data_IF_783260340638
#
_entry.id   IF_783260340638
#
_cell.length_a   1.000
_cell.length_b   1.000
_cell.length_c   1.000
_cell.angle_alpha   90.00
_cell.angle_beta   90.00
_cell.angle_gamma   90.00
#
_symmetry.space_group_name_H-M   'P 1'
#
loop_
_entity.id
_entity.type
_entity.pdbx_description
1 polymer ?
#
# COMPACT_ATOMS: atom_id res chain seq x y z
N UNK A 1 -10.74 -17.31 -32.15
CA UNK A 1 -9.48 -16.17 -32.78
C UNK A 1 -8.68 -15.52 -31.45
N UNK A 2 -7.57 -15.48 -31.70
CA UNK A 2 -6.09 -15.23 -30.82
C UNK A 2 -6.23 -13.82 -30.32
N UNK A 3 -6.97 -13.00 -28.99
CA UNK A 3 -7.04 -12.33 -28.66
C UNK A 3 -4.99 -11.91 -28.99
N UNK A 4 -4.56 -10.79 -29.64
CA UNK A 4 -3.40 -10.65 -29.67
C UNK A 4 -3.08 -9.48 -28.18
N UNK A 5 -1.46 -10.37 -27.76
CA UNK A 5 -1.48 -9.65 -26.69
C UNK A 5 -0.93 -8.36 -26.57
N UNK A 6 -1.64 -7.60 -25.77
CA UNK A 6 -1.49 -5.92 -26.28
C UNK A 6 -0.90 -5.67 -24.73
N UNK A 7 0.28 -5.29 -24.21
CA UNK A 7 0.93 -5.26 -23.47
C UNK A 7 0.72 -3.97 -22.61
N UNK A 8 -0.42 -3.27 -23.57
CA UNK A 8 -1.04 -1.68 -23.45
C UNK A 8 -2.17 -1.46 -22.51
N UNK A 9 -2.76 -2.99 -22.44
CA UNK A 9 -3.93 -2.68 -22.04
C UNK A 9 -3.88 -3.04 -20.75
N UNK A 10 -4.73 -1.76 -19.90
CA UNK A 10 -5.26 -2.19 -18.34
C UNK A 10 -5.97 -3.73 -18.09
N UNK A 11 -6.57 -4.45 -19.09
CA UNK A 11 -7.13 -5.88 -18.98
C UNK A 11 -6.21 -6.90 -18.91
N UNK A 12 -5.16 -6.64 -17.65
CA UNK A 12 -3.85 -7.94 -17.75
C UNK A 12 -4.55 -8.07 -16.29
N UNK A 13 -4.13 -9.44 -15.87
CA UNK A 13 -4.38 -10.19 -14.45
C UNK A 13 -3.11 -9.28 -13.66
N UNK A 14 -3.20 -8.29 -12.96
CA UNK A 14 -2.50 -7.77 -12.31
C UNK A 14 -1.85 -8.50 -11.15
N UNK A 15 -2.37 -9.56 -11.10
CA UNK A 15 -2.07 -10.70 -9.95
C UNK A 15 -2.32 -10.24 -8.20
N UNK A 16 -3.00 -9.11 -8.07
CA UNK A 16 -3.47 -8.53 -6.95
C UNK A 16 -4.62 -7.88 -6.63
N UNK A 17 -5.43 -8.25 -7.40
CA UNK A 17 -7.38 -7.65 -7.25
C UNK A 17 -7.49 -8.57 -6.25
N UNK A 18 -7.16 -8.13 -5.10
CA UNK A 18 -7.99 -7.96 -3.50
C UNK A 18 -8.48 -6.85 -3.32
N UNK A 19 -9.90 -6.76 -3.90
CA UNK A 19 -10.36 -5.58 -3.68
C UNK A 19 -11.16 -5.50 -2.00
N UNK A 20 -10.73 -4.89 -1.12
CA UNK A 20 -11.12 -3.90 -0.02
C UNK A 20 -9.52 -3.73 1.03
N UNK A 21 -9.11 -2.60 0.86
CA UNK A 21 -8.62 -1.60 2.32
C UNK A 21 -8.76 -0.57 1.78
N UNK A 22 -9.17 0.19 1.24
CA UNK A 22 -9.29 1.76 1.11
C UNK A 22 -10.67 2.46 1.12
N UNK A 23 -11.27 2.49 2.10
CA UNK A 23 -12.87 3.34 2.03
C UNK A 23 -12.48 4.46 1.36
N UNK A 24 -12.31 5.13 1.71
CA UNK A 24 -11.79 6.47 1.47
C UNK A 24 -11.86 7.02 -0.19
N UNK A 25 -10.74 5.44 -1.07
CA UNK A 25 -11.25 5.07 -2.25
C UNK A 25 -12.18 5.06 -3.25
N UNK A 26 -12.75 4.18 -2.45
CA UNK A 26 -14.14 3.82 -2.75
C UNK A 26 -15.13 4.68 -2.58
N UNK A 27 -15.08 5.35 -1.54
CA UNK A 27 -16.82 6.39 -1.46
C UNK A 27 -16.09 7.47 -2.55
N UNK A 28 -14.93 7.91 -2.49
CA UNK A 28 -14.88 9.40 -3.38
C UNK A 28 -15.65 9.17 -4.80
N UNK A 29 -16.12 10.61 -5.38
CA UNK A 29 -16.67 10.74 -6.57
C UNK A 29 -15.86 10.96 -7.70
N UNK A 30 -14.21 11.20 -7.23
CA UNK A 30 -13.44 11.55 -8.83
C UNK A 30 -12.20 11.05 -8.40
N UNK A 31 -11.20 11.42 -8.75
CA UNK A 31 -9.99 11.04 -8.25
C UNK A 31 -9.02 11.88 -7.69
N UNK A 32 -9.45 13.21 -7.68
CA UNK A 32 -8.96 14.64 -7.10
C UNK A 32 -9.61 14.47 -5.48
N UNK A 33 -11.10 14.13 -5.22
CA UNK A 33 -11.43 13.93 -4.16
C UNK A 33 -10.80 12.64 -3.50
N UNK A 34 -10.47 11.55 -4.09
CA UNK A 34 -10.14 10.06 -4.14
C UNK A 34 -8.32 10.63 -3.28
N UNK A 35 -7.68 11.41 -4.16
CA UNK A 35 -6.30 12.18 -3.50
C UNK A 35 -6.85 12.39 -2.04
N UNK A 36 -7.77 13.02 -1.62
CA UNK A 36 -7.54 14.12 -0.68
C UNK A 36 -8.30 13.25 0.29
N UNK A 37 -8.86 12.42 0.51
CA UNK A 37 -9.32 11.49 1.14
C UNK A 37 -8.90 10.52 1.77
N UNK A 38 -8.20 9.78 0.88
CA UNK A 38 -6.82 8.72 0.89
C UNK A 38 -5.63 9.68 2.18
N UNK A 39 -5.29 10.95 1.83
CA UNK A 39 -4.41 11.25 2.87
C UNK A 39 -5.39 11.86 3.85
N UNK A 40 -6.28 11.92 4.08
CA UNK A 40 -7.11 12.24 5.68
C UNK A 40 -6.84 10.87 6.26
N UNK A 41 -7.09 9.67 5.64
CA UNK A 41 -7.34 8.44 5.85
C UNK A 41 -6.03 7.79 6.38
N UNK A 42 -4.92 8.02 5.82
CA UNK A 42 -3.60 7.63 6.08
C UNK A 42 -3.24 8.67 7.60
N UNK A 43 -3.30 9.72 7.35
CA UNK A 43 -3.09 10.49 8.61
C UNK A 43 -3.90 10.37 10.03
N UNK A 44 -5.49 9.97 9.87
CA UNK A 44 -6.40 8.95 10.72
C UNK A 44 -5.42 8.27 11.48
N UNK A 45 -5.38 7.19 10.64
CA UNK A 45 -4.78 6.17 10.85
C UNK A 45 -3.77 5.36 11.58
N UNK A 46 -2.74 6.75 11.47
CA UNK A 46 -0.95 6.56 11.82
C UNK A 46 -0.96 7.72 12.69
N UNK A 47 -1.40 8.75 12.94
CA UNK A 47 -1.53 10.63 13.71
C UNK A 47 -2.19 10.34 14.59
N UNK A 48 -2.02 10.19 16.06
CA UNK A 48 -3.06 10.29 17.02
C UNK A 48 -3.95 11.72 17.11
N UNK A 49 -5.26 12.20 17.24
CA UNK A 49 -5.78 13.13 16.97
C UNK A 49 -5.69 14.37 17.10
N UNK A 50 -4.17 14.80 17.90
CA UNK A 50 -3.51 15.64 18.88
C UNK A 50 -2.56 16.14 17.94
N UNK A 51 -2.72 16.19 16.59
CA UNK A 51 -1.90 17.38 16.04
C UNK A 51 -2.79 18.27 15.14
N UNK A 52 -2.38 19.12 14.79
CA UNK A 52 -3.22 20.10 14.06
C UNK A 52 -2.82 20.33 12.77
N UNK A 53 -2.75 18.75 12.00
CA UNK A 53 -2.42 18.78 10.70
C UNK A 53 -3.35 19.53 9.17
N UNK A 54 -2.42 20.56 8.87
CA UNK A 54 -3.05 21.11 8.02
C UNK A 54 -2.90 20.79 6.17
N UNK A 55 -3.97 19.78 6.44
CA UNK A 55 -3.95 19.20 4.97
C UNK A 55 -4.73 19.89 3.96
N UNK A 56 -4.67 20.34 2.80
CA UNK A 56 -5.29 21.62 1.83
C UNK A 56 -7.11 20.83 2.26
N UNK A 57 -7.27 22.04 1.77
CA UNK A 57 -9.40 21.69 1.92
C UNK A 57 -9.58 20.80 0.67
N UNK A 58 -8.40 21.04 -0.83
CA UNK A 58 -9.23 20.48 -2.02
C UNK A 58 -7.53 20.05 -2.60
N UNK A 59 -7.21 18.60 -3.09
CA UNK A 59 -6.26 18.51 -3.98
C UNK A 59 -6.15 19.46 -5.15
N UNK A 60 -4.65 19.47 -5.49
CA UNK A 60 -4.73 19.98 -7.03
C UNK A 60 -5.24 18.53 -7.97
N UNK A 61 -5.35 19.41 -9.02
CA UNK A 61 -6.30 18.70 -9.96
C UNK A 61 -5.56 17.41 -10.37
N UNK A 62 -6.49 16.29 -10.29
CA UNK A 62 -6.52 14.96 -11.12
C UNK A 62 -6.14 14.99 -12.57
N UNK A 63 -5.52 14.48 -13.27
CA UNK A 63 -5.64 14.32 -14.87
C UNK A 63 -5.48 12.54 -15.26
N UNK A 64 -6.86 12.52 -15.71
CA UNK A 64 -6.47 10.72 -16.28
C UNK A 64 -6.31 10.64 -17.61
N UNK A 65 -4.99 10.55 -17.85
CA UNK A 65 -4.47 10.67 -19.43
C UNK A 65 -4.40 9.36 -19.80
N UNK A 66 -5.25 8.81 -21.10
CA UNK A 66 -5.63 7.82 -21.59
C UNK A 66 -5.68 6.51 -21.03
N UNK A 67 -6.44 6.77 -19.68
CA UNK A 67 -7.04 5.61 -18.83
C UNK A 67 -8.59 6.27 -18.29
N UNK A 68 -8.95 5.03 -17.72
CA UNK A 68 -10.66 5.69 -17.20
C UNK A 68 -10.04 6.77 -16.04
N UNK A 69 -11.32 8.14 -15.76
CA UNK A 69 -11.24 8.82 -14.71
C UNK A 69 -11.37 8.17 -13.89
N UNK A 70 -12.88 7.56 -13.85
CA UNK A 70 -13.76 6.77 -12.17
C UNK A 70 -13.16 5.91 -11.73
N UNK A 71 -12.65 6.59 -10.62
CA UNK A 71 -11.96 5.63 -9.04
C UNK A 71 -12.27 4.16 -9.13
N UNK A 72 -13.39 4.11 -9.49
CA UNK A 72 -14.04 2.28 -9.29
C UNK A 72 -13.89 1.56 -10.43
N UNK A 73 -14.02 2.27 -11.47
CA UNK A 73 -13.43 1.51 -12.99
C UNK A 73 -11.65 1.39 -12.40
N UNK A 74 -11.04 2.13 -12.22
CA UNK A 74 -9.56 1.87 -11.59
C UNK A 74 -9.30 1.46 -11.10
N UNK A 75 -10.10 1.09 -9.66
CA UNK A 75 -9.77 0.39 -8.60
C UNK A 75 -9.64 -1.61 -9.09
N UNK A 76 -10.98 -1.82 -9.71
CA UNK A 76 -11.02 -2.76 -10.79
C UNK A 76 -9.86 -3.05 -11.63
N UNK A 77 -9.56 -2.38 -12.36
CA UNK A 77 -8.48 -2.62 -13.34
C UNK A 77 -7.05 -3.19 -12.26
N UNK A 78 -7.12 -1.93 -11.65
CA UNK A 78 -5.60 -1.88 -11.06
C UNK A 78 -5.29 -2.15 -9.66
N UNK A 79 -6.29 -2.03 -8.97
CA UNK A 79 -6.31 -1.86 -7.47
C UNK A 79 -5.78 -1.13 -6.79
N UNK A 80 -6.51 -1.12 -5.49
CA UNK A 80 -5.76 0.38 -4.61
C UNK A 80 -4.59 0.65 -4.18
N UNK A 81 -3.74 -0.56 -3.99
CA UNK A 81 -2.42 0.36 -3.84
C UNK A 81 -1.99 1.21 -4.68
N UNK A 82 -1.69 0.54 -6.00
CA UNK A 82 -1.29 0.95 -7.36
C UNK A 82 -2.21 2.72 -7.47
N UNK A 83 -3.48 2.15 -7.24
CA UNK A 83 -4.16 3.77 -7.20
C UNK A 83 -3.53 4.98 -5.92
N UNK A 84 -3.40 4.26 -4.80
CA UNK A 84 -2.93 5.09 -3.75
C UNK A 84 -1.61 5.48 -4.35
N UNK A 85 -0.77 4.79 -4.47
CA UNK A 85 1.05 5.56 -4.73
C UNK A 85 0.77 6.42 -6.15
N UNK A 86 0.11 6.11 -7.38
CA UNK A 86 -0.51 6.83 -8.41
C UNK A 86 -0.78 8.59 -7.80
N UNK A 87 -1.55 8.96 -6.77
CA UNK A 87 -2.62 9.89 -6.44
C UNK A 87 -1.35 10.52 -5.42
N UNK A 88 -0.36 9.71 -4.68
CA UNK A 88 0.34 10.51 -4.13
C UNK A 88 2.13 10.39 -3.80
N UNK A 89 2.46 10.12 -4.55
CA UNK A 89 3.85 9.71 -4.84
C UNK A 89 4.79 10.62 -5.95
N UNK A 90 4.08 11.51 -6.77
CA UNK A 90 5.07 12.33 -7.68
C UNK A 90 5.12 13.52 -6.68
N UNK A 91 4.32 14.43 -6.77
CA UNK A 91 4.50 15.64 -6.33
C UNK A 91 2.86 16.16 -4.86
N UNK A 92 3.42 17.11 -4.12
CA UNK A 92 3.15 17.62 -3.11
C UNK A 92 0.90 17.84 -3.35
N UNK A 93 0.24 17.46 -2.05
CA UNK A 93 -1.22 17.57 -2.50
C UNK A 93 -1.70 18.59 -3.08
N UNK A 94 -1.23 19.64 -2.94
CA UNK A 94 -1.47 21.19 -4.03
C UNK A 94 -1.72 21.33 -5.19
N UNK A 95 -0.69 20.28 -5.57
CA UNK A 95 0.44 20.36 -6.64
C UNK A 95 -1.04 19.61 -7.98
N UNK A 96 -1.46 19.76 -9.03
CA UNK A 96 -1.57 19.04 -10.06
C UNK A 96 -0.87 17.75 -10.50
N UNK A 97 -1.64 16.79 -10.56
CA UNK A 97 -1.08 15.69 -11.25
C UNK A 97 -1.61 14.65 -12.42
N UNK A 98 -1.15 14.00 -12.75
CA UNK A 98 -0.98 13.39 -14.41
C UNK A 98 -1.13 12.13 -14.07
N UNK A 99 -2.29 11.36 -14.33
CA UNK A 99 -2.14 9.70 -13.98
C UNK A 99 -1.83 9.09 -15.56
N UNK A 100 -1.00 8.34 -15.88
CA UNK A 100 -0.70 7.99 -17.39
C UNK A 100 -0.81 6.28 -17.26
N UNK A 101 -1.05 5.65 -17.85
CA UNK A 101 -0.99 3.86 -17.77
C UNK A 101 0.71 3.76 -17.99
N UNK A 102 1.36 4.48 -18.10
CA UNK A 102 2.96 4.22 -17.57
C UNK A 102 3.47 4.28 -16.55
N UNK A 103 2.94 5.81 -15.37
CA UNK A 103 2.96 5.27 -13.80
C UNK A 103 2.11 4.45 -13.00
N UNK A 104 0.93 4.03 -13.31
CA UNK A 104 0.33 3.00 -13.15
C UNK A 104 1.37 1.49 -13.06
N UNK A 105 1.49 1.22 -14.42
CA UNK A 105 2.38 0.10 -14.47
C UNK A 105 3.88 0.33 -13.92
N UNK A 106 4.79 1.67 -13.73
CA UNK A 106 5.63 2.18 -12.65
C UNK A 106 5.40 1.40 -11.24
N UNK A 107 3.88 1.85 -10.60
CA UNK A 107 3.82 1.76 -9.24
C UNK A 107 3.77 0.00 -9.36
N UNK A 108 3.20 -0.61 -10.43
CA UNK A 108 2.85 -2.26 -10.34
C UNK A 108 4.06 -2.95 -10.17
N UNK A 109 4.85 -2.82 -10.79
CA UNK A 109 6.56 -2.62 -11.00
C UNK A 109 7.09 -2.86 -9.67
N UNK A 110 7.06 -1.63 -9.37
CA UNK A 110 7.68 -1.82 -8.24
C UNK A 110 7.64 -2.34 -6.86
N UNK A 111 5.96 -2.47 -7.49
CA UNK A 111 5.12 -3.25 -5.99
C UNK A 111 5.63 -4.96 -6.03
N UNK A 112 5.93 -5.37 -7.25
CA UNK A 112 6.41 -6.58 -7.98
C UNK A 112 7.70 -6.80 -7.44
N UNK A 113 8.62 -5.87 -7.39
CA UNK A 113 9.79 -5.84 -6.60
C UNK A 113 9.79 -6.26 -5.35
N UNK A 114 9.08 -5.65 -4.35
CA UNK A 114 9.26 -5.71 -3.44
C UNK A 114 8.34 -6.74 -3.03
N UNK A 115 7.08 -7.23 -3.40
CA UNK A 115 6.83 -9.00 -3.28
C UNK A 115 7.35 -9.67 -3.56
N UNK A 116 8.42 -9.51 -4.52
CA UNK A 116 9.64 -10.52 -4.70
C UNK A 116 10.35 -10.42 -3.67
N UNK A 117 11.43 -9.65 -3.38
CA UNK A 117 11.79 -9.33 -1.89
C UNK A 117 11.43 -9.75 -1.06
N UNK A 118 10.32 -9.97 -0.96
CA UNK A 118 9.86 -10.38 1.14
C UNK A 118 9.11 -11.53 0.98
N UNK A 119 8.77 -12.45 -0.49
CA UNK A 119 7.80 -13.49 -0.63
C UNK A 119 8.59 -14.87 -0.12
N UNK A 120 9.74 -15.06 -0.42
CA UNK A 120 10.80 -16.22 -0.36
C UNK A 120 10.95 -16.47 0.96
N UNK A 121 10.42 -16.49 2.06
CA UNK A 121 11.01 -16.28 3.34
C UNK A 121 9.66 -17.72 3.77
N UNK A 122 8.80 -17.97 3.24
CA UNK A 122 7.19 -17.96 3.53
C UNK A 122 6.98 -19.89 3.36
N UNK A 123 8.22 -20.17 2.71
CA UNK A 123 7.70 -22.36 2.45
C UNK A 123 8.06 -22.62 4.27
N UNK A 124 8.34 -22.28 5.55
CA UNK A 124 8.55 -22.94 6.75
C UNK A 124 7.45 -22.80 7.65
N UNK A 125 6.53 -21.58 7.08
CA UNK A 125 5.67 -20.96 8.27
C UNK A 125 4.19 -21.65 8.31
N UNK A 126 4.01 -23.25 8.06
CA UNK A 126 2.64 -23.65 8.43
C UNK A 126 2.25 -23.96 9.32
N UNK A 127 2.74 -23.67 10.59
CA UNK A 127 2.31 -24.00 11.96
C UNK A 127 2.73 -23.28 13.12
N UNK A 128 3.48 -22.16 12.88
CA UNK A 128 3.78 -21.28 14.31
C UNK A 128 2.59 -20.65 14.42
N UNK A 129 2.70 -20.76 15.84
CA UNK A 129 1.80 -19.53 16.61
C UNK A 129 1.79 -17.88 16.20
N UNK A 130 0.84 -17.59 15.83
CA UNK A 130 0.58 -15.89 15.33
C UNK A 130 1.71 -15.68 16.51
N UNK A 131 2.77 -14.46 15.97
CA UNK A 131 3.99 -14.41 16.78
C UNK A 131 3.15 -12.88 17.35
N UNK A 132 2.91 -12.57 18.52
CA UNK A 132 2.51 -11.64 19.37
C UNK A 132 3.16 -10.20 18.38
N UNK A 133 2.71 -9.70 17.38
CA UNK A 133 3.47 -8.47 17.73
C UNK A 133 3.71 -7.59 18.35
N UNK A 134 5.01 -7.28 18.20
CA UNK A 134 6.15 -6.82 19.50
C UNK A 134 4.38 -6.24 20.13
N UNK A 135 4.17 -6.40 21.17
CA UNK A 135 3.20 -5.28 22.68
C UNK A 135 4.36 -4.12 22.35
N UNK A 136 3.53 -2.88 21.49
CA UNK A 136 4.78 -1.92 21.65
C UNK A 136 5.00 -2.12 19.87
N UNK A 137 3.94 -2.05 19.06
CA UNK A 137 4.17 -1.46 17.69
C UNK A 137 4.28 0.57 17.42
N UNK A 138 5.36 0.66 18.83
CA UNK A 138 5.73 2.12 19.26
C UNK A 138 7.07 1.42 19.63
N UNK A 139 7.90 0.70 18.82
CA UNK A 139 9.23 0.78 18.98
C UNK A 139 9.36 1.54 17.48
N UNK A 140 9.94 2.88 17.97
CA UNK A 140 10.49 3.85 17.31
C UNK A 140 10.42 3.82 15.43
N UNK A 141 8.88 3.80 14.89
CA UNK A 141 8.62 4.15 13.70
C UNK A 141 10.01 5.32 13.26
N UNK A 142 10.20 5.53 12.00
CA UNK A 142 11.44 6.09 11.31
C UNK A 142 10.88 7.45 11.36
N UNK A 143 11.31 8.88 12.49
CA UNK A 143 10.99 9.66 12.46
C UNK A 143 10.63 10.15 11.22
N UNK A 144 11.18 10.11 10.57
CA UNK A 144 11.63 10.87 8.70
C UNK A 144 9.85 10.51 7.79
N UNK A 145 9.54 8.78 7.75
CA UNK A 145 7.98 8.86 7.45
C UNK A 145 7.29 9.36 8.50
N UNK A 146 7.22 9.47 9.52
CA UNK A 146 6.18 10.27 10.22
C UNK A 146 5.97 11.49 9.93
N UNK A 147 7.64 12.30 9.98
CA UNK A 147 7.09 13.67 10.03
C UNK A 147 6.53 13.91 8.72
N UNK A 148 7.02 13.18 7.69
CA UNK A 148 6.71 13.98 6.15
C UNK A 148 4.74 13.77 6.32
N UNK A 149 4.38 12.46 6.37
CA UNK A 149 2.95 12.23 6.69
C UNK A 149 2.17 13.55 7.67
N UNK A 150 2.90 13.81 8.80
CA UNK A 150 2.56 15.01 9.89
C UNK A 150 2.20 16.33 8.96
N UNK A 151 3.38 16.54 8.05
CA UNK A 151 3.14 17.89 7.30
C UNK A 151 2.92 17.46 6.12
N UNK A 152 2.35 16.67 5.78
CA UNK A 152 1.37 16.36 4.42
C UNK A 152 2.59 16.13 2.93
N UNK A 153 3.27 15.99 3.46
CA UNK A 153 4.22 15.47 2.34
C UNK A 153 4.61 13.88 2.29
N UNK A 154 3.24 13.75 1.90
CA UNK A 154 3.55 12.39 1.14
C UNK A 154 4.46 11.38 0.23
N UNK A 155 3.95 12.28 -0.70
CA UNK A 155 5.16 12.14 -1.87
C UNK A 155 6.59 12.07 -1.47
N UNK A 156 6.96 12.49 -0.50
CA UNK A 156 8.32 12.33 0.15
C UNK A 156 8.66 11.19 1.29
N UNK A 157 7.14 11.18 2.02
CA UNK A 157 8.01 9.58 2.17
C UNK A 157 7.36 8.65 1.26
N UNK A 158 6.81 8.05 0.36
CA UNK A 158 6.79 7.55 -0.45
C UNK A 158 8.37 7.24 -1.18
N UNK A 159 8.73 8.47 -1.29
CA UNK A 159 10.40 8.61 -1.58
C UNK A 159 10.98 7.89 -1.06
N UNK A 160 11.20 8.15 0.78
CA UNK A 160 11.88 7.53 1.03
C UNK A 160 11.84 6.02 1.17
N UNK A 161 10.35 5.79 1.34
CA UNK A 161 9.99 4.01 1.62
C UNK A 161 11.04 3.88 0.08
N UNK A 162 10.78 4.17 -1.51
CA UNK A 162 11.34 3.64 -2.49
C UNK A 162 12.94 3.54 -1.73
N UNK A 163 13.83 4.88 -1.33
CA UNK A 163 14.99 4.77 -0.90
C UNK A 163 15.43 3.73 0.22
N UNK A 164 14.44 3.62 0.86
CA UNK A 164 14.76 2.34 1.88
C UNK A 164 14.96 1.01 1.03
N UNK A 165 13.87 0.54 0.37
CA UNK A 165 13.31 -0.48 -0.40
C UNK A 165 14.92 -0.94 -1.37
N UNK A 166 15.57 0.26 -1.90
CA UNK A 166 16.36 -0.01 -2.44
C UNK A 166 18.21 -0.48 -1.82
N UNK A 167 17.71 -0.20 -0.37
CA UNK A 167 18.88 -0.95 0.37
C UNK A 167 18.72 -2.40 0.79
N UNK A 168 17.74 -2.40 0.50
CA UNK A 168 17.73 -3.97 0.92
C UNK A 168 18.34 -4.88 -0.22
N UNK A 169 19.38 -5.74 0.14
CA UNK A 169 19.66 -7.45 -0.79
C UNK A 169 18.45 -8.29 -1.14
N UNK A 170 18.79 -8.82 -2.46
CA UNK A 170 18.09 -9.83 -2.05
C UNK A 170 18.02 -10.99 -1.16
N UNK A 171 16.71 -11.62 -0.78
CA UNK A 171 16.61 -12.39 0.01
C UNK A 171 17.23 -13.21 1.09
N UNK A 172 17.78 -13.21 2.04
CA UNK A 172 18.50 -13.55 3.20
C UNK A 172 17.97 -15.04 3.62
N UNK A 173 18.89 -16.01 3.19
CA UNK A 173 18.06 -17.34 3.36
C UNK A 173 17.97 -17.19 4.83
N UNK A 174 17.71 -16.43 5.75
CA UNK A 174 16.97 -16.58 7.42
C UNK A 174 15.58 -16.41 7.85
N UNK A 175 15.29 -17.56 8.41
CA UNK A 175 14.08 -17.37 8.89
C UNK A 175 13.54 -16.65 9.87
N UNK A 176 14.16 -15.28 9.94
CA UNK A 176 13.65 -14.09 10.48
C UNK A 176 13.70 -13.01 9.99
N UNK A 177 12.77 -11.74 9.62
CA UNK A 177 12.89 -11.06 9.05
C UNK A 177 13.43 -9.50 9.57
N UNK A 178 14.45 -9.28 9.46
CA UNK A 178 15.14 -8.06 10.52
C UNK A 178 14.61 -6.55 10.49
N UNK A 179 15.01 -6.27 12.21
CA UNK A 179 13.88 -5.13 12.38
C UNK A 179 14.06 -4.09 11.39
N UNK A 180 14.41 -3.45 10.56
CA UNK A 180 14.56 -2.71 9.42
C UNK A 180 13.52 -2.70 8.39
N UNK A 181 13.78 -4.41 8.30
CA UNK A 181 12.68 -4.86 7.09
C UNK A 181 11.21 -4.94 7.90
N UNK A 182 11.27 -5.19 8.74
CA UNK A 182 9.74 -5.63 9.37
C UNK A 182 9.36 -3.62 9.40
N UNK A 183 10.05 -2.97 9.99
CA UNK A 183 9.82 -1.32 10.09
C UNK A 183 9.41 -0.99 8.43
N UNK A 184 9.96 -1.06 7.51
CA UNK A 184 9.77 -1.03 5.70
C UNK A 184 8.29 -1.48 5.81
N UNK A 185 8.01 -2.64 6.16
CA UNK A 185 6.74 -3.07 5.78
C UNK A 185 5.73 -2.65 6.46
N UNK A 186 5.82 -2.36 7.63
CA UNK A 186 4.90 -1.54 8.65
C UNK A 186 4.40 -0.13 8.10
N UNK A 187 5.37 0.83 7.58
CA UNK A 187 5.41 2.04 6.62
C UNK A 187 4.86 1.51 5.57
N UNK A 188 4.98 0.87 4.78
CA UNK A 188 4.31 0.31 3.60
C UNK A 188 3.25 0.06 3.56
N UNK A 189 2.34 -0.67 4.40
CA UNK A 189 0.87 -0.78 4.92
C UNK A 189 0.22 0.46 5.08
N UNK A 190 0.82 1.83 5.32
CA UNK A 190 0.36 3.16 5.11
C UNK A 190 0.08 3.51 3.86
N UNK A 191 0.80 3.07 2.46
CA UNK A 191 0.25 3.37 1.10
C UNK A 191 0.07 2.50 0.62
N UNK A 192 0.37 0.89 0.59
CA UNK A 192 0.16 -0.32 0.48
C UNK A 192 -0.61 -1.07 1.38
N UNK A 193 -1.69 -0.67 2.05
CA UNK A 193 -2.01 -1.59 2.87
C UNK A 193 -2.54 -3.09 2.55
N UNK A 194 -2.53 -3.68 1.18
CA UNK A 194 -3.08 -4.91 0.87
C UNK A 194 -1.59 -5.23 0.93
N UNK A 195 -0.73 -5.47 -0.24
CA UNK A 195 0.47 -5.76 -0.07
C UNK A 195 1.79 -5.91 0.87
N UNK A 196 1.22 -4.25 1.79
CA UNK A 196 2.12 -4.72 2.87
C UNK A 196 1.43 -5.63 4.50
N UNK A 197 0.49 -5.44 3.80
CA UNK A 197 -0.29 -6.43 4.87
C UNK A 197 -0.27 -8.09 4.60
N UNK A 198 -0.59 -8.33 3.75
CA UNK A 198 0.10 -9.62 3.61
C UNK A 198 1.14 -10.20 3.55
N UNK A 199 2.10 -9.36 3.26
CA UNK A 199 3.86 -9.53 3.45
C UNK A 199 3.65 -9.96 5.04
N UNK A 200 3.45 -8.79 5.56
CA UNK A 200 3.48 -8.76 7.23
C UNK A 200 2.75 -10.00 7.92
N UNK A 201 1.99 -11.00 7.32
CA UNK A 201 1.07 -12.18 7.49
C UNK A 201 2.20 -13.13 7.04
N UNK A 202 2.28 -13.36 5.95
CA UNK A 202 3.47 -14.00 5.38
C UNK A 202 4.66 -14.03 6.56
N UNK A 203 4.62 -12.96 7.21
CA UNK A 203 6.24 -12.86 7.95
C UNK A 203 5.15 -13.26 9.54
N UNK A 204 4.57 -13.67 9.80
CA UNK A 204 3.66 -13.94 11.23
C UNK A 204 3.30 -12.87 11.90
N UNK A 205 3.47 -11.48 11.03
CA UNK A 205 2.82 -10.24 11.94
C UNK A 205 1.59 -10.09 11.85
N UNK A 206 0.91 -10.54 10.92
CA UNK A 206 -0.69 -9.72 10.90
C UNK A 206 -1.66 -11.00 11.66
N UNK A 207 -2.21 -10.41 12.65
CA UNK A 207 -3.68 -11.52 12.83
C UNK A 207 -4.54 -11.87 11.59
N UNK A 208 -4.50 -13.50 11.37
CA UNK A 208 -5.06 -13.66 10.26
C UNK A 208 -6.76 -13.22 10.55
N UNK A 209 -7.41 -12.70 9.61
CA UNK A 209 -8.52 -11.92 9.90
C UNK A 209 -9.82 -13.45 10.84
N UNK A 210 -10.20 -13.12 11.21
CA UNK A 210 -11.17 -13.84 12.76
C UNK A 210 -12.14 -14.31 11.35
N UNK A 211 -11.70 -15.48 10.39
CA UNK A 211 -12.36 -16.58 9.91
C UNK A 211 -12.84 -17.89 11.15
N UNK A 212 -14.34 -17.50 11.84
CA UNK A 212 -14.53 -18.55 12.91
C UNK A 212 -15.19 -19.09 11.52
N UNK A 213 -14.32 -20.58 11.58
CA UNK A 213 -15.00 -21.86 11.39
C UNK A 213 -15.29 -22.33 12.74
N UNK A 214 -16.50 -22.19 13.42
CA UNK A 214 -16.71 -23.54 14.34
C UNK A 214 -16.73 -24.41 13.97
N UNK A 215 -15.80 -25.72 14.46
CA UNK A 215 -15.97 -26.82 14.23
C UNK A 215 -16.79 -27.13 14.69
N UNK A 216 -18.03 -27.66 13.94
CA UNK A 216 -18.66 -28.79 14.27
C UNK A 216 -18.13 -30.18 15.42
N UNK A 217 -18.42 -29.87 16.55
CA UNK A 217 -18.24 -31.20 17.36
C UNK A 217 -19.31 -31.91 17.52
N UNK A 218 -19.82 -32.57 16.38
CA UNK A 218 -20.71 -33.65 16.75
C UNK A 218 -20.42 -34.73 18.04
N UNK A 219 -20.76 -34.80 19.44
CA UNK A 219 -21.41 -35.52 20.07
C UNK A 219 -23.16 -35.46 20.55
#
# INVERSE_FOLDING_TARGET
MSQRYNPHSLDREWGFVLAKKRPALIRSQDLQSARIDLAKEIVDSYVSLQSDHTLPAISGAVKADGIDPDPKVLIAQVGTDIIGLALLADVPLHRPIRITHNSLVGHWRWLRQVWACFSHDTNNIALSPARTPPGNITGKIISDTRHHIETGRFHTAIATLHQQFQTFSPPEKTSKISPVRLSFLQDLTLFCPFIGTELLYRHGYARGGSGHHPKDSEE
#
